data_IF_662972465250
#
_entry.id   IF_662972465250
#
_cell.length_a   1.000
_cell.length_b   1.000
_cell.length_c   1.000
_cell.angle_alpha   90.00
_cell.angle_beta   90.00
_cell.angle_gamma   90.00
#
_symmetry.space_group_name_H-M   'P 1'
#
loop_
_entity.id
_entity.type
_entity.pdbx_description
1 polymer ?
#
# COMPACT_ATOMS: atom_id res chain seq x y z
N UNK A 1 -14.68 -3.85 10.56
CA UNK A 1 -15.62 -4.31 9.36
C UNK A 1 -15.66 -3.52 8.10
N UNK A 2 -16.55 -2.42 8.33
CA UNK A 2 -16.58 -1.17 7.23
C UNK A 2 -15.25 -0.79 7.03
N UNK A 3 -14.45 -0.13 7.74
CA UNK A 3 -12.79 0.89 7.49
C UNK A 3 -12.52 -0.45 6.60
N UNK A 4 -12.67 -1.74 6.83
CA UNK A 4 -11.47 -2.40 6.07
C UNK A 4 -11.62 -2.80 4.77
N UNK A 5 -13.51 -2.79 4.78
CA UNK A 5 -13.86 -3.02 3.00
C UNK A 5 -13.34 -1.67 2.65
N UNK A 6 -13.19 -0.47 3.10
CA UNK A 6 -13.07 0.72 2.16
C UNK A 6 -11.50 0.66 2.03
N UNK A 7 -11.00 0.55 2.99
CA UNK A 7 -9.31 0.06 2.92
C UNK A 7 -8.96 -0.41 1.29
N UNK A 8 -9.79 -1.65 1.50
CA UNK A 8 -9.39 -2.39 -0.01
C UNK A 8 -9.50 -1.93 -1.35
N UNK A 9 -10.37 -0.47 -0.93
CA UNK A 9 -10.97 0.16 -2.34
C UNK A 9 -9.19 0.75 -3.19
N UNK A 10 -8.71 0.74 -3.88
CA UNK A 10 -7.63 1.38 -4.14
C UNK A 10 -7.35 2.83 -3.97
N UNK A 11 -8.59 3.31 -4.68
CA UNK A 11 -7.98 4.84 -4.77
C UNK A 11 -8.77 5.58 -3.33
N UNK A 12 -10.03 5.31 -3.09
CA UNK A 12 -10.95 5.75 -2.12
C UNK A 12 -10.00 4.85 -0.47
N UNK A 13 -9.67 3.99 -0.42
CA UNK A 13 -9.49 2.97 0.56
C UNK A 13 -7.59 4.16 0.94
N UNK A 14 -7.23 4.52 -0.06
CA UNK A 14 -5.88 4.57 0.08
C UNK A 14 -5.89 6.86 0.56
N UNK A 15 -7.22 7.35 -0.15
CA UNK A 15 -7.49 8.46 0.14
C UNK A 15 -8.17 8.75 1.66
N UNK A 16 -8.86 7.24 2.08
CA UNK A 16 -9.59 7.34 3.65
C UNK A 16 -8.44 6.95 4.73
N UNK A 17 -7.01 6.17 4.01
CA UNK A 17 -6.42 6.03 4.87
C UNK A 17 -5.37 7.09 5.57
N UNK A 18 -5.16 7.81 4.59
CA UNK A 18 -4.65 9.20 4.65
C UNK A 18 -5.23 10.08 5.74
N UNK A 19 -6.75 10.28 5.52
CA UNK A 19 -7.51 11.42 6.37
C UNK A 19 -7.32 10.23 7.78
N UNK A 20 -7.82 9.85 7.68
CA UNK A 20 -7.62 8.71 9.68
C UNK A 20 -6.65 8.70 10.32
N UNK A 21 -4.91 8.42 9.28
CA UNK A 21 -3.83 8.38 9.92
C UNK A 21 -3.56 9.50 10.31
N UNK A 22 -4.15 10.77 9.88
CA UNK A 22 -3.18 11.99 10.10
C UNK A 22 -4.00 13.12 10.79
N UNK A 23 -5.24 12.76 11.04
CA UNK A 23 -6.18 13.32 12.13
C UNK A 23 -7.69 13.51 12.03
N UNK A 24 -8.28 12.72 10.98
CA UNK A 24 -9.91 12.53 10.93
C UNK A 24 -10.22 12.07 11.96
N UNK A 25 -9.73 11.43 12.92
CA UNK A 25 -10.76 10.88 14.11
C UNK A 25 -9.76 11.78 15.62
N UNK A 26 -10.38 11.66 16.37
CA UNK A 26 -9.52 11.79 17.35
C UNK A 26 -9.37 10.67 18.79
N UNK A 27 -9.65 9.18 18.43
CA UNK A 27 -9.17 8.37 18.66
C UNK A 27 -7.74 7.74 18.42
N UNK A 28 -7.01 7.58 19.37
CA UNK A 28 -5.62 7.16 19.32
C UNK A 28 -5.35 5.94 18.49
N UNK A 29 -6.15 4.98 18.83
CA UNK A 29 -5.95 3.61 18.58
C UNK A 29 -6.39 3.25 16.69
N UNK A 30 -7.60 4.30 16.65
CA UNK A 30 -7.94 4.21 14.97
C UNK A 30 -7.00 4.63 13.89
N UNK A 31 -6.09 5.83 14.53
CA UNK A 31 -4.88 6.64 13.78
C UNK A 31 -3.88 5.28 13.84
N UNK A 32 -3.59 4.61 14.71
CA UNK A 32 -2.55 3.61 14.91
C UNK A 32 -2.84 2.60 14.08
N UNK A 33 -4.18 2.23 13.69
CA UNK A 33 -4.41 1.22 12.70
C UNK A 33 -4.11 1.62 11.41
N UNK A 34 -4.71 2.98 11.30
CA UNK A 34 -5.08 3.73 10.14
C UNK A 34 -3.28 3.45 9.23
N UNK A 35 -2.47 3.67 10.23
CA UNK A 35 -0.83 4.21 9.86
C UNK A 35 -0.46 2.77 10.00
N UNK A 36 -0.58 1.73 10.10
CA UNK A 36 -0.34 0.18 10.22
C UNK A 36 -0.84 0.29 8.80
N UNK A 37 -2.08 -0.09 8.11
CA UNK A 37 -2.36 -0.58 7.09
C UNK A 37 -2.04 0.53 6.21
N UNK A 38 -1.25 1.81 6.45
CA UNK A 38 -1.05 2.63 5.15
C UNK A 38 0.82 2.46 5.00
N UNK A 39 0.99 1.91 6.12
CA UNK A 39 2.57 1.17 6.27
C UNK A 39 2.78 -0.09 5.10
N UNK A 40 1.59 -1.26 5.05
CA UNK A 40 1.28 -1.97 4.63
C UNK A 40 1.18 -1.94 3.23
N UNK A 41 0.48 -0.81 2.47
CA UNK A 41 0.67 -0.43 1.43
C UNK A 41 1.62 -0.13 0.52
N UNK A 42 2.51 0.21 1.80
CA UNK A 42 3.63 1.47 1.31
C UNK A 42 4.80 -0.04 0.77
N UNK A 43 4.17 -1.08 1.92
CA UNK A 43 5.57 -2.38 1.68
C UNK A 43 4.92 -3.02 0.49
N UNK A 44 4.03 -2.86 0.17
CA UNK A 44 3.22 -4.28 -1.06
C UNK A 44 3.77 -3.08 -2.44
N UNK A 45 3.68 -1.91 -2.51
CA UNK A 45 4.23 -0.94 -3.46
C UNK A 45 5.78 -1.64 -3.84
N UNK A 46 6.50 -1.63 -2.74
CA UNK A 46 8.17 -1.14 -2.77
C UNK A 46 8.28 -3.20 -3.21
N UNK A 47 7.75 -3.54 -2.67
CA UNK A 47 7.38 -5.60 -3.29
C UNK A 47 7.40 -5.71 -4.73
N UNK A 48 5.89 -4.99 -5.16
CA UNK A 48 6.01 -5.12 -6.34
C UNK A 48 6.41 -4.51 -7.47
N UNK A 49 7.41 -3.14 -6.95
CA UNK A 49 8.41 -2.44 -7.99
C UNK A 49 9.63 -3.35 -7.80
N UNK A 50 10.11 -3.94 -6.80
CA UNK A 50 11.12 -4.72 -6.71
C UNK A 50 11.11 -5.94 -7.18
N UNK A 51 10.10 -6.75 -7.54
CA UNK A 51 9.38 -7.91 -8.23
C UNK A 51 9.74 -7.48 -10.00
N UNK A 52 9.40 -6.59 -10.04
CA UNK A 52 8.77 -5.82 -11.68
C UNK A 52 10.34 -5.41 -11.98
N UNK A 53 11.06 -4.79 -11.11
CA UNK A 53 13.01 -4.42 -11.98
C UNK A 53 13.68 -5.30 -11.72
N UNK A 54 13.81 -6.33 -11.00
CA UNK A 54 14.36 -7.35 -10.65
C UNK A 54 13.71 -8.53 -11.90
N UNK A 55 12.88 -8.96 -12.25
CA UNK A 55 11.94 -9.34 -13.32
C UNK A 55 12.44 -8.89 -14.62
N UNK A 56 12.34 -7.42 -14.90
CA UNK A 56 12.78 -6.83 -15.85
C UNK A 56 13.92 -6.75 -16.54
N UNK A 57 15.08 -6.86 -15.19
CA UNK A 57 16.55 -7.04 -15.24
C UNK A 57 16.76 -8.63 -15.61
N UNK A 58 16.13 -9.52 -14.89
CA UNK A 58 16.74 -10.51 -15.36
C UNK A 58 16.17 -11.23 -16.68
N UNK A 59 15.16 -10.69 -17.81
CA UNK A 59 14.47 -10.77 -18.54
C UNK A 59 15.53 -9.94 -19.78
N UNK A 60 16.48 -9.43 -19.43
CA UNK A 60 17.00 -8.43 -20.47
C UNK A 60 18.77 -9.68 -20.81
N UNK A 61 18.92 -10.57 -19.59
CA UNK A 61 20.16 -11.13 -19.93
C UNK A 61 19.71 -12.05 -20.64
N UNK A 62 18.40 -12.61 -21.43
CA UNK A 62 18.32 -13.65 -22.08
C UNK A 62 18.87 -13.67 -23.30
N UNK A 63 19.43 -13.84 -24.20
CA UNK A 63 19.38 -14.55 -25.67
C UNK A 63 18.37 -13.88 -26.42
N UNK A 64 18.53 -12.54 -26.98
CA UNK A 64 17.85 -12.45 -27.89
C UNK A 64 17.65 -12.93 -29.45
N UNK A 65 17.59 -14.14 -29.49
CA UNK A 65 18.23 -14.84 -30.88
C UNK A 65 17.05 -14.55 -32.27
#
# INVERSE_FOLDING_TARGET
MLAQLISAIPVVGFIYLLVVAFGGTPSLSRRNWARALFVWQIIGVVVVVALVVGGVLSANDLPQG
#
